data_IF_139428096629
#
_entry.id   IF_139428096629
#
_cell.length_a   1.000
_cell.length_b   1.000
_cell.length_c   1.000
_cell.angle_alpha   90.00
_cell.angle_beta   90.00
_cell.angle_gamma   90.00
#
_symmetry.space_group_name_H-M   'P 1'
#
loop_
_entity.id
_entity.type
_entity.pdbx_description
1 polymer ?
#
# COMPACT_ATOMS: atom_id res chain seq x y z
N UNK A 1 -1.56 -18.13 2.94
CA UNK A 1 -0.36 -18.13 2.55
C UNK A 1 0.69 -18.51 3.60
N UNK A 2 2.17 -19.11 3.45
CA UNK A 2 3.37 -19.22 4.68
C UNK A 2 2.98 -17.86 5.26
N UNK A 3 4.16 -17.91 6.66
CA UNK A 3 3.85 -16.11 6.70
C UNK A 3 5.29 -16.23 6.23
N UNK A 4 6.82 -17.01 5.93
CA UNK A 4 7.50 -16.76 5.51
C UNK A 4 7.79 -16.62 4.10
N UNK A 5 7.04 -17.15 3.56
CA UNK A 5 6.45 -16.77 2.01
C UNK A 5 5.79 -15.39 1.62
N UNK A 6 4.99 -14.80 2.94
CA UNK A 6 4.90 -13.32 2.37
C UNK A 6 5.66 -12.68 2.96
N UNK A 7 7.02 -13.03 4.26
CA UNK A 7 7.78 -12.29 4.31
C UNK A 7 8.60 -11.82 3.37
N UNK A 8 9.14 -12.78 2.22
CA UNK A 8 10.08 -13.36 1.26
C UNK A 8 9.27 -12.23 0.05
N UNK A 9 7.76 -12.36 -0.12
CA UNK A 9 7.14 -11.20 -0.98
C UNK A 9 7.18 -9.68 -0.52
N UNK A 10 7.01 -9.39 0.37
CA UNK A 10 7.38 -8.14 0.76
C UNK A 10 8.44 -7.42 0.79
N UNK A 11 9.83 -8.23 1.28
CA UNK A 11 11.23 -8.17 0.98
C UNK A 11 11.83 -8.00 -0.34
N UNK A 12 10.36 -8.79 -1.56
CA UNK A 12 10.63 -8.28 -3.19
C UNK A 12 10.29 -6.75 -3.35
N UNK A 13 9.25 -6.31 -3.41
CA UNK A 13 8.83 -5.42 -2.92
C UNK A 13 9.32 -4.14 -2.49
N UNK A 14 10.10 -4.27 -1.11
CA UNK A 14 10.88 -3.79 -0.94
C UNK A 14 12.04 -3.65 -1.58
N UNK A 15 13.19 -4.34 -1.93
CA UNK A 15 13.81 -4.39 -2.98
C UNK A 15 13.60 -4.00 -4.15
N UNK A 16 12.18 -4.09 -5.15
CA UNK A 16 11.68 -3.23 -6.43
C UNK A 16 11.79 -1.66 -6.14
N UNK A 17 11.21 -1.38 -4.84
CA UNK A 17 11.10 0.37 -4.32
C UNK A 17 12.33 0.55 -4.27
N UNK A 18 13.65 0.19 -3.02
CA UNK A 18 14.67 0.78 -3.05
C UNK A 18 15.53 0.47 -4.40
N UNK A 19 15.97 -0.04 -5.21
CA UNK A 19 16.12 -0.28 -6.68
C UNK A 19 15.72 0.80 -7.61
N UNK A 20 14.77 0.99 -7.07
CA UNK A 20 13.80 2.23 -8.18
C UNK A 20 14.46 3.72 -7.55
N UNK A 21 14.49 3.51 -6.68
CA UNK A 21 15.33 5.53 -5.94
C UNK A 21 16.64 5.23 -6.24
N UNK A 22 17.46 4.12 -6.27
CA UNK A 22 18.83 4.30 -6.36
C UNK A 22 19.42 3.93 -7.57
N UNK A 23 19.06 3.39 -8.78
CA UNK A 23 19.28 3.05 -9.93
C UNK A 23 18.32 3.68 -11.46
N UNK A 24 18.81 3.07 -12.65
CA UNK A 24 17.56 3.07 -13.26
C UNK A 24 16.27 2.52 -13.46
N UNK A 25 15.80 1.22 -12.34
CA UNK A 25 14.92 0.86 -12.02
C UNK A 25 13.87 1.94 -12.18
N UNK A 26 12.56 1.91 -12.77
CA UNK A 26 11.89 2.80 -12.88
C UNK A 26 10.34 2.56 -12.60
N UNK A 27 9.91 3.33 -11.15
CA UNK A 27 8.28 3.11 -11.27
C UNK A 27 7.19 4.11 -11.90
N UNK A 28 6.30 3.64 -11.79
CA UNK A 28 5.25 4.04 -12.77
C UNK A 28 5.19 5.79 -12.03
N UNK A 29 5.51 5.69 -10.61
CA UNK A 29 5.10 6.95 -9.76
C UNK A 29 6.38 6.90 -8.96
N UNK A 30 7.14 8.02 -7.80
CA UNK A 30 8.18 7.73 -6.94
C UNK A 30 7.15 7.04 -5.33
N UNK A 31 8.03 6.30 -4.83
CA UNK A 31 7.24 5.58 -3.71
C UNK A 31 8.12 6.28 -2.22
N UNK A 32 7.41 6.20 -1.71
CA UNK A 32 8.33 7.17 -0.13
C UNK A 32 8.50 6.56 0.67
N UNK A 33 7.20 5.75 1.38
CA UNK A 33 7.22 4.69 2.10
C UNK A 33 6.49 3.43 1.74
N UNK A 34 6.63 2.56 2.04
CA UNK A 34 6.65 0.71 2.26
C UNK A 34 5.70 0.32 3.78
N UNK A 35 4.86 0.27 4.47
CA UNK A 35 4.71 -0.46 5.38
C UNK A 35 3.72 -2.03 5.07
N UNK A 36 4.46 -2.80 5.88
CA UNK A 36 3.13 -3.83 6.43
C UNK A 36 2.65 -3.93 7.60
N UNK A 37 1.09 -4.40 7.73
CA UNK A 37 -0.10 -4.35 8.83
C UNK A 37 -0.68 -5.56 8.45
N UNK A 38 -1.46 -5.58 9.80
CA UNK A 38 -2.16 -6.54 9.44
C UNK A 38 -1.42 -7.98 9.80
N UNK A 39 -1.82 -9.22 9.32
CA UNK A 39 -1.41 -10.42 9.93
C UNK A 39 -0.13 -10.84 9.50
N UNK A 40 0.92 -10.41 8.72
CA UNK A 40 1.96 -10.18 8.59
C UNK A 40 2.90 -9.64 9.61
N UNK A 41 2.42 -8.22 9.90
CA UNK A 41 2.62 -7.48 11.59
C UNK A 41 2.60 -8.33 12.21
N UNK A 42 1.24 -8.81 12.81
CA UNK A 42 1.34 -9.69 14.09
C UNK A 42 1.82 -10.97 14.18
N UNK A 43 2.79 -11.36 13.08
CA UNK A 43 3.13 -12.44 12.96
C UNK A 43 2.53 -14.02 13.02
N UNK A 44 1.20 -13.36 12.23
CA UNK A 44 0.34 -14.76 12.49
C UNK A 44 0.92 -15.85 11.24
N UNK A 45 0.79 -16.94 11.47
CA UNK A 45 1.01 -18.29 10.51
C UNK A 45 -0.16 -19.22 10.87
N UNK A 46 -0.80 -19.69 9.46
CA UNK A 46 -1.02 -18.74 8.48
C UNK A 46 -1.51 -17.70 8.14
N UNK A 47 -0.99 -16.88 7.17
CA UNK A 47 -1.44 -15.22 6.90
C UNK A 47 -2.54 -15.72 5.29
N UNK A 48 -3.78 -15.02 5.78
CA UNK A 48 -4.92 -15.04 5.20
C UNK A 48 -4.75 -14.27 3.53
N UNK A 49 -4.35 -13.11 4.25
CA UNK A 49 -3.82 -12.15 3.09
C UNK A 49 -2.62 -11.08 3.55
N UNK A 50 -1.88 -11.20 2.36
CA UNK A 50 -0.53 -9.76 2.70
C UNK A 50 -1.24 -8.72 2.66
N UNK A 51 -1.37 -8.01 3.80
CA UNK A 51 -1.64 -6.17 3.68
C UNK A 51 -0.49 -5.33 3.71
N UNK A 52 -0.34 -4.41 2.51
CA UNK A 52 0.91 -3.63 2.36
C UNK A 52 0.36 -1.98 2.26
N UNK A 53 1.00 -1.00 2.45
CA UNK A 53 0.61 -0.45 2.36
C UNK A 53 1.77 0.78 1.95
N UNK A 54 1.31 1.49 0.77
CA UNK A 54 2.30 2.37 -0.06
C UNK A 54 1.84 4.05 -0.49
N UNK A 55 2.95 4.80 0.08
CA UNK A 55 2.95 6.21 -0.17
C UNK A 55 3.48 6.16 -1.05
N UNK A 56 2.73 6.97 -2.01
CA UNK A 56 3.36 7.38 -3.20
C UNK A 56 3.59 9.06 -3.33
N UNK A 57 4.45 9.48 -4.08
CA UNK A 57 4.15 11.36 -4.88
C UNK A 57 3.86 10.98 -5.83
N UNK A 58 3.38 12.71 -6.06
CA UNK A 58 2.63 12.63 -7.53
C UNK A 58 3.86 13.21 -8.15
N UNK A 59 3.93 12.75 -9.70
CA UNK A 59 4.88 13.34 -10.67
C UNK A 59 5.06 14.68 -10.76
N UNK A 60 5.86 15.17 -10.38
CA UNK A 60 6.39 16.91 -10.64
C UNK A 60 7.04 17.12 -11.62
N UNK A 61 7.49 15.94 -12.11
CA UNK A 61 8.28 16.76 -13.35
C UNK A 61 7.96 15.55 -14.19
N UNK A 62 7.35 15.36 -15.10
CA UNK A 62 6.87 14.24 -16.73
C UNK A 62 7.72 14.86 -18.12
N UNK A 63 7.75 14.15 -18.79
CA UNK A 63 7.61 14.38 -20.25
C UNK A 63 5.76 14.10 -20.93
N UNK A 64 5.43 15.36 -20.32
CA UNK A 64 4.04 15.85 -20.87
C UNK A 64 3.88 16.06 -22.48
N UNK A 65 4.94 16.31 -23.31
CA UNK A 65 4.68 15.89 -24.78
C UNK A 65 5.14 15.29 -25.30
N UNK A 66 5.27 13.75 -24.84
CA UNK A 66 5.47 12.40 -25.01
C UNK A 66 3.64 11.86 -24.89
N UNK A 67 3.17 12.43 -24.02
CA UNK A 67 1.31 11.99 -23.55
C UNK A 67 0.46 11.83 -25.09
N UNK A 68 0.70 12.58 -26.04
CA UNK A 68 -0.24 12.04 -26.87
C UNK A 68 0.20 10.59 -27.78
N UNK A 69 1.38 10.09 -27.54
CA UNK A 69 1.87 8.88 -28.42
C UNK A 69 1.43 7.69 -27.41
N UNK A 70 1.33 8.02 -25.90
CA UNK A 70 0.05 7.03 -25.26
C UNK A 70 -0.99 6.48 -25.41
N UNK A 71 -1.57 8.07 -25.58
CA UNK A 71 -3.11 7.67 -25.59
C UNK A 71 -3.46 7.48 -27.62
N UNK A 72 -2.89 7.94 -28.05
CA UNK A 72 -3.00 6.71 -29.35
C UNK A 72 -2.64 5.46 -29.30
N UNK A 73 -1.24 5.01 -28.93
CA UNK A 73 -1.29 3.58 -29.11
C UNK A 73 -1.93 2.88 -28.29
N UNK A 74 -2.32 3.21 -27.22
CA UNK A 74 -3.22 2.54 -25.65
C UNK A 74 -4.19 2.93 -25.41
N UNK A 75 -4.76 4.20 -25.87
CA UNK A 75 -5.94 4.59 -25.45
C UNK A 75 -6.10 5.52 -24.32
N UNK A 76 -4.73 5.50 -23.02
CA UNK A 76 -4.58 5.65 -21.84
C UNK A 76 -3.59 7.27 -21.46
N UNK A 77 -4.80 8.33 -21.42
CA UNK A 77 -4.66 10.03 -21.10
C UNK A 77 -3.51 10.30 -19.96
N UNK A 78 -2.69 10.66 -20.05
CA UNK A 78 -1.76 11.50 -19.00
C UNK A 78 -0.45 10.74 -18.69
N UNK A 79 0.08 9.64 -19.51
CA UNK A 79 1.14 9.60 -19.61
C UNK A 79 1.93 10.20 -19.44
N UNK A 80 3.09 10.25 -18.94
CA UNK A 80 4.03 11.72 -18.44
C UNK A 80 3.63 13.15 -17.94
N UNK A 81 2.44 12.62 -17.14
CA UNK A 81 1.68 13.67 -16.49
C UNK A 81 1.39 13.09 -15.44
N UNK A 82 1.00 11.88 -15.38
CA UNK A 82 0.42 11.65 -13.90
C UNK A 82 1.37 10.41 -13.57
N UNK A 83 1.79 9.26 -14.52
CA UNK A 83 2.97 8.57 -14.56
C UNK A 83 4.08 8.34 -15.25
N UNK A 84 4.99 8.28 -15.11
CA UNK A 84 6.22 8.47 -15.72
C UNK A 84 6.37 7.36 -17.02
N UNK A 85 6.50 8.27 -18.01
CA UNK A 85 6.48 7.93 -19.77
C UNK A 85 7.53 7.23 -20.15
N UNK A 86 8.87 7.17 -19.60
CA UNK A 86 9.97 5.91 -19.99
C UNK A 86 9.39 4.53 -19.29
N UNK A 87 8.86 4.63 -17.81
CA UNK A 87 8.23 3.63 -17.71
C UNK A 87 6.83 3.05 -18.46
N UNK A 88 6.18 3.98 -18.62
CA UNK A 88 5.12 3.01 -19.62
C UNK A 88 5.89 2.81 -20.81
N UNK A 89 6.69 3.08 -21.62
CA UNK A 89 7.46 2.64 -22.85
C UNK A 89 7.96 1.27 -22.33
N UNK A 90 8.75 1.16 -20.90
CA UNK A 90 9.10 -0.21 -20.55
C UNK A 90 8.70 -1.05 -20.07
N UNK A 91 7.31 -1.02 -19.55
CA UNK A 91 6.55 -1.58 -18.86
C UNK A 91 4.77 -1.00 -19.57
N UNK A 92 4.44 -1.55 -20.64
CA UNK A 92 3.30 -0.84 -21.18
C UNK A 92 2.48 -2.29 -20.96
N UNK A 93 2.80 -3.23 -20.34
CA UNK A 93 1.69 -4.84 -20.26
C UNK A 93 1.02 -4.04 -19.03
N UNK A 94 1.87 -2.92 -17.96
CA UNK A 94 1.31 -2.83 -16.54
C UNK A 94 0.82 -1.63 -16.68
N UNK A 95 0.46 -1.05 -17.47
CA UNK A 95 0.16 0.55 -18.14
C UNK A 95 -1.77 0.23 -17.65
N UNK A 96 -2.43 0.77 -16.26
CA UNK A 96 -3.73 0.76 -16.17
C UNK A 96 -4.19 1.97 -16.20
N UNK A 97 -5.26 2.11 -16.63
CA UNK A 97 -6.43 3.31 -17.00
C UNK A 97 -7.47 3.12 -15.68
N UNK A 98 -7.88 4.41 -14.98
CA UNK A 98 -9.10 4.60 -14.55
C UNK A 98 -10.21 4.71 -15.22
N UNK A 99 -11.34 4.84 -15.01
CA UNK A 99 -12.61 4.56 -15.75
C UNK A 99 -13.03 5.61 -16.60
N UNK A 100 -12.04 6.71 -16.36
CA UNK A 100 -12.01 7.84 -17.15
C UNK A 100 -10.85 8.10 -18.47
N UNK A 101 -10.18 6.61 -18.37
CA UNK A 101 -9.50 5.85 -19.06
C UNK A 101 -7.73 7.29 -19.37
N UNK A 102 -8.14 7.83 -18.00
CA UNK A 102 -6.76 8.28 -17.34
C UNK A 102 -5.79 7.33 -16.81
N UNK A 103 -4.34 7.43 -17.05
CA UNK A 103 -3.38 6.66 -16.63
C UNK A 103 -3.46 6.62 -15.11
N UNK A 104 -3.48 5.48 -14.24
CA UNK A 104 -4.09 5.52 -12.80
C UNK A 104 -3.05 5.30 -11.95
N UNK A 105 -2.05 5.59 -11.41
CA UNK A 105 -0.86 5.53 -10.62
C UNK A 105 -0.77 4.50 -10.18
N UNK A 106 -1.88 4.43 -9.33
CA UNK A 106 -2.11 3.30 -8.28
C UNK A 106 -2.32 2.17 -8.58
N UNK A 107 -3.34 1.66 -9.90
CA UNK A 107 -3.81 0.45 -10.35
C UNK A 107 -2.44 0.44 -11.12
N UNK A 108 -1.54 1.13 -11.91
CA UNK A 108 -0.12 1.17 -12.51
C UNK A 108 0.74 0.56 -11.05
N UNK A 109 1.27 1.23 -10.35
CA UNK A 109 1.98 0.79 -9.14
C UNK A 109 1.63 -0.97 -8.70
N UNK A 110 0.31 -0.82 -8.66
CA UNK A 110 -0.35 -2.48 -8.36
C UNK A 110 0.26 -3.26 -9.40
N UNK A 111 -0.26 -3.00 -10.39
CA UNK A 111 0.40 -4.00 -11.68
C UNK A 111 1.59 -4.49 -11.86
N UNK A 112 2.76 -3.02 -11.10
CA UNK A 112 3.91 -3.62 -10.85
C UNK A 112 4.23 -4.17 -10.14
N UNK A 113 3.82 -3.77 -9.21
CA UNK A 113 4.35 -4.43 -7.59
C UNK A 113 3.53 -5.81 -7.23
N UNK A 114 2.41 -6.27 -8.22
CA UNK A 114 2.08 -7.39 -7.24
C UNK A 114 1.37 -8.12 -8.19
N UNK A 115 1.60 -9.48 -8.66
CA UNK A 115 0.86 -10.57 -9.61
C UNK A 115 -0.38 -10.54 -9.26
N UNK A 116 -1.38 -10.97 -10.74
CA UNK A 116 -2.86 -10.59 -9.70
C UNK A 116 -3.53 -12.01 -9.22
N UNK A 117 -2.81 -13.61 -9.35
CA UNK A 117 -3.17 -14.32 -8.29
C UNK A 117 -2.34 -14.01 -7.42
N UNK A 118 -1.78 -12.92 -6.28
CA UNK A 118 -1.35 -13.14 -4.98
C UNK A 118 -2.66 -12.74 -4.20
N UNK A 119 -2.82 -13.51 -3.02
CA UNK A 119 -3.44 -13.20 -2.11
C UNK A 119 -2.82 -11.68 -1.20
N UNK A 120 -2.82 -10.37 -1.95
CA UNK A 120 -2.20 -9.46 -1.36
C UNK A 120 -3.67 -8.29 -1.40
N UNK A 121 -3.84 -7.34 -0.67
CA UNK A 121 -4.04 -6.04 -0.02
C UNK A 121 -3.00 -5.33 -0.28
N UNK A 122 -2.93 -4.11 -1.57
CA UNK A 122 -1.87 -3.46 -1.88
C UNK A 122 -3.24 -1.98 -1.29
N UNK A 123 -2.76 -1.08 -0.44
CA UNK A 123 -3.06 0.12 -0.21
C UNK A 123 -2.53 1.01 -0.82
N UNK A 124 -2.19 2.27 -2.06
CA UNK A 124 -1.88 3.02 -2.44
C UNK A 124 -2.25 4.24 -2.18
N UNK A 125 -1.26 5.60 -1.62
CA UNK A 125 -1.81 6.36 -1.12
C UNK A 125 -0.88 7.77 -1.38
N UNK A 126 -1.14 8.98 -1.44
CA UNK A 126 -0.20 9.79 -1.27
C UNK A 126 0.22 10.35 0.07
N UNK A 127 -1.13 10.34 1.13
CA UNK A 127 -0.65 10.58 2.77
C UNK A 127 0.15 9.27 2.88
N UNK A 128 0.95 9.74 3.82
CA UNK A 128 1.84 8.91 5.23
C UNK A 128 0.75 7.74 5.79
N UNK A 129 1.62 6.75 5.75
CA UNK A 129 0.56 5.60 6.81
C UNK A 129 -0.21 6.23 7.52
N UNK A 130 0.82 6.98 8.98
CA UNK A 130 0.41 7.41 10.05
C UNK A 130 -0.71 8.05 9.98
N UNK A 131 -0.76 9.47 8.82
CA UNK A 131 -1.53 10.34 8.86
C UNK A 131 -2.98 9.82 8.56
N UNK A 132 -2.86 8.78 7.49
CA UNK A 132 -4.19 7.82 6.66
C UNK A 132 -4.97 7.23 8.10
N UNK A 133 -3.69 6.80 8.51
CA UNK A 133 -4.55 6.01 9.78
C UNK A 133 -5.46 6.79 10.40
N UNK A 134 -4.87 8.43 10.98
CA UNK A 134 -5.57 9.03 11.69
C UNK A 134 -6.91 9.72 10.96
N UNK A 135 -6.71 9.97 9.79
CA UNK A 135 -7.67 10.74 8.89
C UNK A 135 -9.27 9.04 9.01
N UNK A 136 -8.28 7.91 8.41
CA UNK A 136 -9.91 6.90 8.21
C UNK A 136 -10.43 6.37 9.52
N UNK A 137 -9.31 6.79 10.84
CA UNK A 137 -10.31 6.63 12.18
C UNK A 137 -11.74 7.78 12.24
N UNK A 138 -11.09 8.86 11.88
CA UNK A 138 -12.19 10.50 12.26
C UNK A 138 -13.09 9.95 11.11
N UNK A 139 -12.62 10.13 9.98
CA UNK A 139 -13.80 9.67 9.22
C UNK A 139 -14.30 8.29 9.67
N UNK A 140 -14.31 7.38 9.90
CA UNK A 140 -15.13 6.06 10.35
C UNK A 140 -15.55 6.67 11.27
N UNK A 141 -15.63 7.20 12.16
CA UNK A 141 -16.16 7.55 13.54
C UNK A 141 -17.21 8.35 13.34
N UNK A 142 -16.69 9.83 12.25
CA UNK A 142 -18.04 10.50 12.18
C UNK A 142 -19.11 9.97 11.34
N UNK A 143 -18.90 8.64 10.61
CA UNK A 143 -20.18 8.19 10.11
C UNK A 143 -20.23 6.49 10.17
N UNK A 144 -20.02 5.87 11.69
CA UNK A 144 -19.97 5.20 12.03
C UNK A 144 -19.63 3.73 11.22
N UNK A 145 -18.26 3.88 10.44
CA UNK A 145 -18.68 2.90 9.51
C UNK A 145 -16.91 2.29 9.98
N UNK A 146 -16.84 1.86 11.31
CA UNK A 146 -15.63 1.15 11.47
C UNK A 146 -14.78 0.46 10.97
N UNK A 147 -15.45 -0.74 10.09
CA UNK A 147 -14.78 -1.68 9.03
C UNK A 147 -13.93 -1.13 8.13
N UNK A 148 -14.19 0.15 8.14
CA UNK A 148 -13.12 1.37 6.96
C UNK A 148 -11.92 2.00 7.80
N UNK A 149 -11.52 1.64 8.87
CA UNK A 149 -10.62 1.97 10.03
C UNK A 149 -9.12 1.32 9.39
N UNK A 150 -8.59 2.02 9.23
CA UNK A 150 -6.65 1.34 8.61
C UNK A 150 -5.88 0.39 9.73
N UNK A 151 -6.20 -0.58 10.04
CA UNK A 151 -4.97 -1.15 11.80
C UNK A 151 -4.16 -0.26 11.70
N UNK A 152 -3.74 0.12 12.82
CA UNK A 152 -3.05 1.01 13.38
C UNK A 152 -1.39 0.73 13.59
N UNK A 153 -1.17 -0.94 13.47
CA UNK A 153 -0.37 -1.87 13.85
C UNK A 153 0.48 -2.00 12.46
N UNK A 154 1.31 -0.73 12.12
CA UNK A 154 1.85 -1.14 11.14
C UNK A 154 3.20 -1.12 11.31
N UNK A 155 4.40 -2.02 10.73
CA UNK A 155 6.11 -1.59 10.21
C UNK A 155 6.12 -0.90 9.52
N UNK A 156 6.87 0.17 9.20
CA UNK A 156 7.69 0.55 8.04
C UNK A 156 9.08 0.11 7.70
N UNK A 157 9.35 -0.54 6.65
CA UNK A 157 9.84 -1.25 5.85
C UNK A 157 10.97 -0.59 5.01
N UNK A 158 10.56 0.55 4.54
CA UNK A 158 10.91 1.43 3.46
C UNK A 158 10.71 3.08 3.76
N UNK A 159 11.36 4.22 3.98
CA UNK A 159 11.25 5.67 4.03
C UNK A 159 12.55 5.93 3.89
N UNK A 160 12.19 7.43 3.50
CA UNK A 160 13.07 8.33 3.14
C UNK A 160 14.50 7.99 2.25
N UNK A 161 13.77 7.23 1.29
CA UNK A 161 14.97 6.59 0.40
C UNK A 161 15.92 5.27 1.15
N UNK A 162 15.52 4.74 2.05
CA UNK A 162 15.84 3.64 2.49
C UNK A 162 15.10 2.39 2.97
N UNK A 163 15.45 1.21 2.93
CA UNK A 163 14.92 0.28 3.78
C UNK A 163 15.40 -0.06 4.90
N UNK A 164 14.70 -0.70 5.96
CA UNK A 164 15.03 -0.77 7.06
C UNK A 164 14.90 -2.30 7.80
N UNK A 165 15.98 -2.91 7.05
CA UNK A 165 16.78 -4.51 7.09
C UNK A 165 15.94 -5.07 8.58
N UNK A 166 16.69 -3.83 9.85
CA UNK A 166 16.48 -4.20 10.92
C UNK A 166 15.12 -4.39 11.87
N UNK A 167 14.09 -3.93 10.85
CA UNK A 167 12.49 -4.07 10.91
C UNK A 167 12.44 -5.68 10.14
N UNK A 168 12.61 -5.33 8.90
CA UNK A 168 12.84 -6.79 8.34
C UNK A 168 12.97 -7.93 9.50
N UNK A 169 14.18 -7.59 9.94
CA UNK A 169 14.96 -8.77 11.02
C UNK A 169 13.91 -9.43 11.21
N UNK A 170 13.46 -8.48 12.85
CA UNK A 170 12.68 -8.40 13.54
C UNK A 170 10.78 -9.06 13.07
N UNK A 171 10.48 -8.27 11.81
CA UNK A 171 9.31 -9.02 11.22
C UNK A 171 9.53 -10.67 11.62
N UNK A 172 10.70 -11.19 10.64
CA UNK A 172 11.06 -12.61 10.47
C UNK A 172 11.34 -13.40 11.56
N UNK A 173 11.64 -12.66 12.89
CA UNK A 173 11.91 -13.09 14.10
C UNK A 173 11.03 -13.18 15.12
N UNK A 174 9.60 -12.29 14.79
CA UNK A 174 8.70 -12.03 15.04
C UNK A 174 8.83 -11.68 16.78
N UNK A 175 9.43 -10.57 17.06
CA UNK A 175 9.90 -10.12 17.60
C UNK A 175 9.68 -8.36 18.24
N UNK A 176 8.63 -7.89 17.54
CA UNK A 176 8.07 -6.81 17.18
C UNK A 176 6.43 -7.40 18.41
N UNK A 177 6.72 -6.70 19.40
CA UNK A 177 5.39 -6.45 20.33
C UNK A 177 4.38 -5.16 20.00
N UNK A 178 3.04 -5.88 19.45
CA UNK A 178 2.31 -4.59 19.87
C UNK A 178 1.07 -5.00 20.54
N UNK A 179 0.55 -4.01 20.96
CA UNK A 179 -0.98 -3.44 21.79
C UNK A 179 -1.67 -4.58 21.00
N UNK A 180 -2.71 -4.79 21.33
CA UNK A 180 -3.82 -5.06 20.88
C UNK A 180 -4.52 -3.56 20.15
N UNK A 181 -5.75 -4.36 19.50
CA UNK A 181 -6.10 -3.74 18.37
C UNK A 181 -6.86 -2.74 19.02
N UNK A 182 -7.87 -2.65 20.17
CA UNK A 182 -8.52 -1.67 21.09
C UNK A 182 -7.38 -0.95 21.62
N UNK A 183 -6.25 -1.17 22.30
CA UNK A 183 -5.47 -0.50 22.74
C UNK A 183 -4.72 0.46 22.28
N UNK A 184 -4.41 -0.27 21.26
CA UNK A 184 -4.13 0.39 19.91
C UNK A 184 -5.16 2.00 19.20
N UNK A 185 -5.91 1.35 19.16
CA UNK A 185 -6.96 2.82 19.05
C UNK A 185 -7.79 3.55 20.41
N UNK A 186 -7.62 3.21 21.27
CA UNK A 186 -7.33 3.80 22.43
C UNK A 186 -5.91 4.77 22.76
N UNK A 187 -4.83 4.85 22.12
CA UNK A 187 -3.61 5.11 21.85
C UNK A 187 -3.80 6.79 21.07
N UNK A 188 -4.94 6.25 20.35
CA UNK A 188 -5.52 7.16 18.91
C UNK A 188 -6.37 8.48 19.12
N UNK A 189 -6.64 8.19 20.38
CA UNK A 189 -7.85 8.75 21.55
C UNK A 189 -9.44 8.70 21.01
N UNK A 190 -9.57 7.04 20.79
CA UNK A 190 -10.97 6.29 21.23
C UNK A 190 -11.05 6.28 22.19
N UNK A 191 -12.25 6.37 22.75
CA UNK A 191 -12.27 5.82 24.36
C UNK A 191 -12.82 4.29 24.29
N UNK A 192 -12.39 3.64 25.42
CA UNK A 192 -12.54 2.07 25.57
C UNK A 192 -13.60 1.20 25.12
N UNK A 193 -14.67 1.40 25.21
CA UNK A 193 -16.41 1.35 24.55
C UNK A 193 -16.07 1.20 23.04
N UNK A 194 -15.65 3.12 22.35
CA UNK A 194 -15.43 2.72 21.41
C UNK A 194 -14.50 1.94 20.01
N UNK A 195 -13.19 1.83 21.17
CA UNK A 195 -12.14 1.20 20.71
C UNK A 195 -12.63 -0.20 20.39
N UNK A 196 -13.17 -0.64 21.60
CA UNK A 196 -13.51 -2.19 21.15
C UNK A 196 -14.34 -2.57 20.05
N UNK A 197 -15.43 -1.75 20.66
CA UNK A 197 -16.53 -2.04 19.09
C UNK A 197 -16.08 -1.81 17.47
N UNK A 198 -15.02 -0.90 17.45
CA UNK A 198 -14.53 -0.54 16.14
C UNK A 198 -13.18 -2.07 16.27
N UNK A 199 -12.37 -2.35 17.29
CA UNK A 199 -11.67 -3.47 17.20
C UNK A 199 -12.39 -5.16 16.76
N UNK A 200 -13.78 -5.27 17.25
CA UNK A 200 -14.71 -6.19 16.84
C UNK A 200 -15.10 -6.20 15.11
N UNK A 201 -15.11 -4.92 14.80
CA UNK A 201 -16.07 -4.61 13.49
C UNK A 201 -14.72 -4.76 12.50
N UNK A 202 -13.58 -4.62 12.52
CA UNK A 202 -12.28 -4.79 12.53
C UNK A 202 -11.95 -6.36 12.24
N UNK A 203 -12.24 -7.22 12.91
CA UNK A 203 -11.71 -7.98 13.05
C UNK A 203 -12.81 -9.22 12.21
N UNK A 204 -14.19 -8.68 12.32
CA UNK A 204 -15.41 -9.47 11.47
C UNK A 204 -14.96 -9.27 9.85
N UNK A 205 -14.43 -7.99 9.65
CA UNK A 205 -14.28 -7.70 8.42
C UNK A 205 -12.92 -8.44 8.04
N UNK A 206 -11.87 -8.61 8.80
CA UNK A 206 -10.94 -9.22 8.37
C UNK A 206 -11.18 -10.50 8.05
N UNK A 207 -11.79 -11.32 9.05
CA UNK A 207 -12.39 -12.72 8.17
C UNK A 207 -13.20 -13.09 7.52
N UNK A 208 -13.67 -12.05 6.84
CA UNK A 208 -14.45 -12.01 5.58
C UNK A 208 -13.99 -11.62 4.34
N UNK A 209 -12.37 -10.85 4.72
CA UNK A 209 -11.96 -10.27 3.26
C UNK A 209 -10.45 -11.40 2.70
N UNK A 210 -10.73 -12.19 1.77
CA UNK A 210 -9.69 -12.73 0.76
C UNK A 210 -9.74 -12.54 -0.52
N UNK A 211 -8.50 -13.02 -0.84
CA UNK A 211 -7.68 -12.35 -2.50
C UNK A 211 -7.10 -11.24 -2.53
N UNK A 212 -6.53 -11.10 -3.68
CA UNK A 212 -6.27 -9.90 -3.95
C UNK A 212 -7.22 -8.53 -3.95
N UNK A 213 -6.64 -7.53 -3.80
CA UNK A 213 -7.42 -6.33 -3.54
C UNK A 213 -6.55 -4.86 -3.75
N UNK A 214 -6.62 -4.08 -5.01
CA UNK A 214 -6.07 -2.48 -5.27
C UNK A 214 -6.65 -1.87 -4.11
N UNK A 215 -6.50 -1.11 -3.50
CA UNK A 215 -7.02 0.32 -3.34
C UNK A 215 -6.43 1.54 -3.50
N UNK A 216 -6.63 2.49 -4.13
CA UNK A 216 -6.07 3.89 -4.79
C UNK A 216 -6.74 4.95 -3.58
N UNK A 217 -6.42 5.63 -3.01
CA UNK A 217 -6.81 7.02 -2.40
C UNK A 217 -5.86 8.04 -2.65
N UNK A 218 -6.74 9.09 -3.43
CA UNK A 218 -5.97 10.24 -3.25
C UNK A 218 -6.81 11.48 -2.50
N UNK A 219 -5.69 12.00 -1.39
CA UNK A 219 -6.56 12.60 -0.02
C UNK A 219 -5.83 14.11 -0.96
#
# INVERSE_FOLDING_TARGET
>A
MDRDAALDRVADIVDLVDRAATDDARLPVPVREVWVYGDVALGLDPIDRLDVYVTKDLLMRGDADRAAEFEERYGVAGVGRTVDADWAEAHPDHLRANDNGHAAPERCLAAHLVNDDEPIHLEVCNASFSDNVTQRLKGAMAREAYGEILDPRGVCLYADGRRDDEAMAKLRGGELAFPTLSEALEMLGLDEGAAAEAADALRERRAETTGRTVRGDVV
#
